data_IF_977153797713
#
_entry.id   IF_977153797713
#
_cell.length_a   1.000
_cell.length_b   1.000
_cell.length_c   1.000
_cell.angle_alpha   90.00
_cell.angle_beta   90.00
_cell.angle_gamma   90.00
#
_symmetry.space_group_name_H-M   'P 1'
#
loop_
_entity.id
_entity.type
_entity.pdbx_description
1 polymer ?
#
# COMPACT_ATOMS: atom_id res chain seq x y z
N UNK A 1 5.25 1.49 -0.71
CA UNK A 1 6.06 1.07 0.36
C UNK A 1 7.25 1.18 0.17
N UNK A 2 8.60 0.83 0.92
CA UNK A 2 9.94 1.70 0.98
C UNK A 2 10.26 -0.11 1.10
N UNK A 3 11.63 -0.07 0.39
CA UNK A 3 12.77 -1.17 0.26
C UNK A 3 13.80 -0.82 0.30
N UNK A 4 14.80 -1.83 0.42
CA UNK A 4 16.21 -1.58 0.86
C UNK A 4 17.02 -0.62 0.16
N UNK A 5 16.86 -0.80 -1.09
CA UNK A 5 17.73 0.07 -2.08
C UNK A 5 16.87 1.79 -1.84
N UNK A 6 15.83 1.64 -1.83
CA UNK A 6 15.25 3.03 -1.75
C UNK A 6 15.18 3.77 -0.92
N UNK A 7 15.89 2.91 0.48
CA UNK A 7 16.23 3.72 1.42
C UNK A 7 17.47 4.13 1.72
N UNK A 8 17.99 3.00 0.99
CA UNK A 8 19.84 4.02 1.22
C UNK A 8 19.84 5.16 0.18
N UNK A 9 19.31 4.86 -0.86
CA UNK A 9 18.82 6.39 -1.97
C UNK A 9 18.37 7.86 -1.29
N UNK A 10 17.37 7.55 0.15
CA UNK A 10 17.26 7.98 0.88
C UNK A 10 18.12 8.84 1.63
N UNK A 11 18.97 8.21 2.35
CA UNK A 11 19.67 8.77 3.27
C UNK A 11 21.30 8.93 2.46
N UNK A 12 21.69 8.33 1.43
CA UNK A 12 22.59 9.17 0.49
C UNK A 12 22.50 10.61 0.06
N UNK A 13 21.21 10.44 -0.29
CA UNK A 13 20.96 12.36 -0.99
C UNK A 13 20.53 12.77 0.47
N UNK A 14 20.16 12.62 1.68
CA UNK A 14 19.85 12.87 2.81
C UNK A 14 21.73 13.86 3.26
N UNK A 15 22.74 12.92 3.25
CA UNK A 15 23.71 12.95 3.49
C UNK A 15 24.54 13.63 2.72
N UNK A 16 24.48 13.62 1.55
CA UNK A 16 24.72 14.54 0.18
C UNK A 16 24.73 16.29 0.97
N UNK A 17 23.13 16.23 0.62
CA UNK A 17 22.38 17.97 1.39
C UNK A 17 22.62 18.25 2.62
N UNK A 18 23.05 17.62 3.28
CA UNK A 18 23.61 17.81 4.90
C UNK A 18 24.82 18.01 5.28
N UNK A 19 25.69 17.86 4.05
CA UNK A 19 27.33 17.72 4.16
C UNK A 19 27.76 17.04 5.54
N UNK A 20 26.84 15.46 5.63
CA UNK A 20 26.83 14.68 7.15
C UNK A 20 26.74 13.64 6.70
N UNK A 21 28.12 12.56 7.07
CA UNK A 21 27.93 11.03 6.51
C UNK A 21 27.16 9.91 7.49
N UNK A 22 26.93 11.10 8.33
CA UNK A 22 25.79 9.80 9.60
C UNK A 22 24.93 9.70 9.19
N UNK A 23 24.08 7.96 9.16
CA UNK A 23 22.74 7.70 8.63
C UNK A 23 21.58 8.85 8.47
N UNK A 24 21.22 9.18 7.11
CA UNK A 24 20.51 10.03 6.95
C UNK A 24 21.21 11.64 7.03
N UNK A 25 21.83 11.86 6.80
CA UNK A 25 22.60 13.08 7.22
C UNK A 25 22.16 13.36 8.34
N UNK A 26 22.16 12.65 9.68
CA UNK A 26 22.32 12.92 10.56
C UNK A 26 20.42 13.86 11.31
N UNK A 27 19.73 13.60 10.40
CA UNK A 27 18.30 14.01 10.95
C UNK A 27 17.81 12.72 11.48
N UNK A 28 16.79 13.16 12.25
CA UNK A 28 15.71 12.57 12.88
C UNK A 28 14.64 12.04 11.57
N UNK A 29 14.73 10.54 11.55
CA UNK A 29 13.51 10.00 10.68
C UNK A 29 12.41 9.15 11.66
N UNK A 30 11.23 9.64 11.46
CA UNK A 30 10.07 8.91 12.03
C UNK A 30 9.63 8.11 10.99
N UNK A 31 9.53 6.47 11.02
CA UNK A 31 9.42 5.54 9.81
C UNK A 31 7.62 5.71 10.59
N UNK A 32 6.48 5.06 9.61
CA UNK A 32 5.07 4.94 10.05
C UNK A 32 5.11 4.19 8.93
N UNK A 33 4.30 3.45 9.19
CA UNK A 33 3.52 2.00 8.18
C UNK A 33 3.38 0.78 8.96
N UNK A 34 2.70 -0.29 7.91
CA UNK A 34 2.11 -1.40 8.51
C UNK A 34 3.07 -2.74 7.76
N UNK A 35 3.78 -3.19 8.23
CA UNK A 35 4.35 -4.31 7.15
C UNK A 35 3.08 -5.85 7.05
N UNK A 36 1.92 -5.98 7.54
CA UNK A 36 1.18 -6.51 7.18
C UNK A 36 -0.02 -5.99 6.01
N UNK A 37 0.75 -5.05 5.10
CA UNK A 37 0.09 -4.26 3.91
C UNK A 37 0.96 -4.63 2.59
N UNK A 38 0.89 -4.85 1.64
CA UNK A 38 1.71 -4.72 0.21
C UNK A 38 3.51 -4.55 0.70
N UNK A 39 4.02 -5.54 -0.18
CA UNK A 39 5.45 -5.38 -0.25
C UNK A 39 5.91 -4.13 -1.19
N UNK A 40 7.10 -3.81 -0.78
CA UNK A 40 7.72 -2.96 -2.07
C UNK A 40 7.67 -3.57 -3.10
N UNK A 41 7.64 -3.01 -4.65
CA UNK A 41 7.39 -3.49 -5.87
C UNK A 41 9.05 -3.64 -6.17
N UNK A 42 9.13 -4.54 -6.82
CA UNK A 42 10.69 -5.14 -7.11
C UNK A 42 11.85 -4.59 -6.43
N UNK A 43 11.50 -4.46 -5.36
CA UNK A 43 12.81 -3.58 -4.53
C UNK A 43 13.13 -4.79 -3.38
N UNK A 44 13.69 -5.18 -2.16
CA UNK A 44 14.13 -6.31 -1.31
C UNK A 44 13.18 -5.23 -0.06
N UNK A 45 12.37 -6.17 1.10
CA UNK A 45 11.36 -5.76 1.95
C UNK A 45 12.81 -5.16 3.36
N UNK A 46 12.13 -4.55 3.60
CA UNK A 46 12.91 -3.54 4.97
C UNK A 46 12.91 -4.66 6.57
N UNK A 47 12.17 -5.83 6.18
CA UNK A 47 12.26 -6.91 7.22
C UNK A 47 12.25 -8.49 6.77
N UNK A 48 12.41 -8.55 5.35
CA UNK A 48 13.01 -9.70 5.36
C UNK A 48 14.59 -10.08 5.59
N UNK A 49 14.99 -11.56 5.55
CA UNK A 49 16.43 -11.77 5.52
C UNK A 49 17.27 -11.25 4.96
N UNK A 50 18.33 -10.55 5.41
CA UNK A 50 19.48 -10.40 4.66
C UNK A 50 19.92 -11.81 3.45
N UNK A 51 20.03 -11.61 2.06
CA UNK A 51 20.43 -11.99 1.25
C UNK A 51 21.81 -12.19 0.99
N UNK A 52 23.02 -12.44 1.67
CA UNK A 52 23.94 -12.44 1.74
C UNK A 52 24.61 -13.08 0.01
N UNK A 53 23.73 -14.00 -0.55
CA UNK A 53 24.35 -14.89 -1.33
C UNK A 53 24.46 -14.16 -2.97
N UNK A 54 23.79 -12.50 -2.76
CA UNK A 54 23.56 -11.64 -3.91
C UNK A 54 24.36 -10.18 -3.72
N UNK A 55 25.51 -10.29 -2.88
CA UNK A 55 25.96 -8.73 -2.66
C UNK A 55 27.19 -9.25 -3.29
N UNK A 56 27.53 -10.13 -4.62
CA UNK A 56 28.19 -9.39 -5.61
C UNK A 56 27.73 -8.29 -6.51
N UNK A 57 26.78 -7.95 -6.42
CA UNK A 57 25.83 -7.03 -7.27
C UNK A 57 26.15 -5.75 -6.49
N UNK A 58 26.35 -4.53 -7.03
CA UNK A 58 26.04 -3.28 -6.62
C UNK A 58 24.42 -3.19 -5.92
N UNK A 59 23.52 -3.85 -6.44
CA UNK A 59 22.08 -3.70 -5.88
C UNK A 59 21.99 -4.85 -5.13
N UNK A 60 22.85 -5.23 -4.41
CA UNK A 60 22.54 -6.17 -3.73
C UNK A 60 23.40 -6.04 -2.55
N UNK A 61 24.25 -5.17 -2.80
CA UNK A 61 25.15 -4.33 -1.75
C UNK A 61 24.45 -3.28 -1.31
N UNK A 62 23.67 -2.62 -2.16
CA UNK A 62 22.68 -1.41 -1.44
C UNK A 62 21.50 -1.98 -0.62
N UNK A 63 20.94 -2.83 -1.27
CA UNK A 63 20.29 -3.47 -0.15
C UNK A 63 20.40 -4.17 0.85
N UNK A 64 21.71 -4.28 1.01
CA UNK A 64 22.19 -4.80 2.40
C UNK A 64 23.18 -3.55 3.73
N UNK A 65 23.29 -2.46 2.43
CA UNK A 65 23.25 -1.07 3.23
C UNK A 65 22.06 -0.66 3.69
N UNK A 66 20.59 -0.47 2.78
CA UNK A 66 19.20 -0.24 3.13
C UNK A 66 19.03 -1.14 4.60
N UNK A 67 19.69 -2.10 4.89
CA UNK A 67 19.04 -3.19 5.43
C UNK A 67 19.46 -2.72 6.77
N UNK A 68 20.71 -2.23 7.01
CA UNK A 68 21.56 -1.69 8.05
C UNK A 68 21.03 -0.66 8.81
N UNK A 69 20.75 0.36 7.63
CA UNK A 69 20.25 1.63 7.65
C UNK A 69 18.64 0.92 8.40
N UNK A 70 17.96 0.16 8.39
CA UNK A 70 16.85 -0.27 8.97
C UNK A 70 16.96 -0.42 10.17
N UNK A 71 18.26 -1.57 10.64
CA UNK A 71 18.46 -2.23 11.92
C UNK A 71 19.30 -1.10 12.64
N UNK A 72 19.05 0.12 12.02
CA UNK A 72 19.65 1.61 13.29
C UNK A 72 18.28 1.92 13.95
N UNK A 73 17.22 1.69 13.79
CA UNK A 73 16.11 1.72 14.24
C UNK A 73 16.17 0.84 15.61
N UNK A 74 16.12 1.53 16.82
CA UNK A 74 16.38 1.25 17.84
C UNK A 74 14.49 1.41 18.82
N UNK A 75 14.08 2.25 18.29
CA UNK A 75 12.79 2.35 19.24
C UNK A 75 11.71 2.06 18.41
N UNK A 76 10.32 1.28 18.90
CA UNK A 76 9.33 1.21 18.05
C UNK A 76 8.50 1.13 18.59
N UNK A 77 6.85 1.96 18.31
CA UNK A 77 5.98 1.98 19.02
C UNK A 77 5.00 1.62 18.35
N UNK A 78 3.96 0.74 18.63
CA UNK A 78 2.85 -0.34 18.54
C UNK A 78 1.55 0.41 18.70
N UNK A 79 0.93 1.04 17.76
CA UNK A 79 -0.79 1.08 18.04
C UNK A 79 -1.31 0.18 17.54
N UNK A 80 -2.46 0.26 18.95
CA UNK A 80 -3.48 -1.22 19.51
C UNK A 80 -4.76 -0.37 18.77
N UNK A 81 -4.98 -0.04 19.34
CA UNK A 81 -6.27 1.03 18.73
C UNK A 81 -6.83 1.28 17.65
N UNK A 82 -8.00 0.22 17.01
CA UNK A 82 -8.27 0.35 15.59
C UNK A 82 -9.42 1.66 15.62
N UNK A 83 -8.81 3.05 14.83
CA UNK A 83 -9.98 3.55 14.87
C UNK A 83 -10.58 4.24 13.61
N UNK A 84 -10.48 3.13 12.53
CA UNK A 84 -11.72 3.53 11.34
C UNK A 84 -12.34 2.76 11.03
N UNK A 85 -12.76 1.69 11.85
CA UNK A 85 -13.75 0.72 11.95
C UNK A 85 -14.22 0.67 13.11
N UNK A 86 -14.56 1.71 14.44
CA UNK A 86 -14.74 1.98 15.61
C UNK A 86 -15.87 2.28 15.85
N UNK A 87 -16.49 1.22 17.12
CA UNK A 87 -18.31 0.81 17.31
C UNK A 87 -18.26 -0.57 17.61
N UNK A 88 -19.20 -0.35 19.00
CA UNK A 88 -19.57 -2.15 18.80
C UNK A 88 -19.73 -2.65 18.20
N UNK A 89 -20.74 -2.34 17.00
CA UNK A 89 -21.09 -2.88 15.72
C UNK A 89 -19.86 -3.53 14.69
N UNK A 90 -19.00 -2.53 14.69
CA UNK A 90 -17.94 -3.34 13.90
C UNK A 90 -17.08 -4.24 14.64
N UNK A 91 -17.15 -4.37 15.98
CA UNK A 91 -16.41 -5.84 16.15
C UNK A 91 -16.02 -6.71 15.55
N UNK A 92 -17.30 -7.56 15.04
CA UNK A 92 -16.95 -8.70 14.21
C UNK A 92 -15.93 -8.82 13.38
N UNK A 93 -16.27 -7.19 12.26
CA UNK A 93 -15.23 -7.00 11.38
C UNK A 93 -13.80 -6.22 11.60
N UNK A 94 -13.27 -5.62 12.86
CA UNK A 94 -12.31 -5.47 13.52
C UNK A 94 -11.22 -6.69 13.29
N UNK A 95 -12.29 -8.01 14.22
CA UNK A 95 -11.59 -9.01 14.78
C UNK A 95 -11.22 -9.68 13.42
N UNK A 96 -12.17 -9.85 12.47
CA UNK A 96 -11.89 -10.06 10.89
C UNK A 96 -10.84 -9.74 10.53
N UNK A 97 -10.22 -8.47 10.51
CA UNK A 97 -9.37 -7.68 9.82
C UNK A 97 -7.59 -8.15 10.91
N UNK A 98 -8.25 -8.45 11.93
CA UNK A 98 -6.80 -8.49 12.52
C UNK A 98 -6.59 -10.05 12.63
N UNK A 99 -7.08 -11.01 12.62
CA UNK A 99 -7.09 -12.06 11.97
C UNK A 99 -6.68 -12.82 10.53
N UNK A 100 -7.25 -11.89 9.46
CA UNK A 100 -6.58 -11.56 8.36
C UNK A 100 -5.05 -11.40 7.64
N UNK A 101 -4.82 -10.45 8.97
CA UNK A 101 -3.51 -9.50 9.06
C UNK A 101 -2.19 -10.59 9.54
N UNK A 102 -3.14 -11.82 10.27
CA UNK A 102 -1.96 -12.62 10.80
C UNK A 102 -2.33 -13.46 9.87
N UNK A 103 -2.99 -13.85 9.08
CA UNK A 103 -3.29 -15.31 8.70
C UNK A 103 -4.26 -16.37 9.22
N UNK A 104 -4.71 -15.98 10.32
CA UNK A 104 -5.52 -16.91 11.68
C UNK A 104 -6.21 -17.19 11.31
N UNK A 105 -7.45 -16.41 10.19
CA UNK A 105 -8.76 -16.84 9.68
C UNK A 105 -9.15 -18.25 10.18
N UNK A 106 -10.59 -18.09 10.62
CA UNK A 106 -11.56 -19.44 10.61
C UNK A 106 -12.70 -19.28 9.82
N UNK A 107 -13.51 -20.06 10.09
CA UNK A 107 -14.46 -20.07 9.56
C UNK A 107 -15.91 -19.08 9.37
N UNK A 108 -15.78 -18.74 10.23
CA UNK A 108 -16.39 -17.41 10.83
C UNK A 108 -16.46 -16.20 9.86
N UNK A 109 -15.05 -15.87 9.89
CA UNK A 109 -14.67 -15.08 9.07
C UNK A 109 -14.69 -15.07 7.41
N UNK A 110 -14.36 -16.38 6.82
CA UNK A 110 -14.87 -16.88 5.48
C UNK A 110 -16.37 -16.77 4.81
N UNK A 111 -17.10 -16.91 6.10
CA UNK A 111 -19.13 -16.39 5.53
C UNK A 111 -18.94 -15.22 6.06
N UNK A 112 -18.53 -14.29 6.77
CA UNK A 112 -18.50 -13.26 6.96
C UNK A 112 -18.44 -12.31 5.32
N UNK A 113 -17.09 -12.40 5.08
CA UNK A 113 -16.71 -12.09 3.92
C UNK A 113 -17.69 -12.68 2.31
N UNK A 114 -18.02 -14.11 2.73
CA UNK A 114 -18.90 -14.68 1.90
C UNK A 114 -20.20 -13.93 1.43
N UNK A 115 -20.66 -13.67 2.55
CA UNK A 115 -21.99 -12.70 2.43
C UNK A 115 -21.96 -11.43 1.87
N UNK A 116 -20.83 -11.03 1.60
CA UNK A 116 -20.74 -9.73 0.88
C UNK A 116 -20.55 -10.05 -0.79
N UNK A 117 -20.05 -11.03 -1.34
CA UNK A 117 -20.05 -11.49 -2.23
C UNK A 117 -21.27 -11.32 -3.35
N UNK A 118 -21.17 -9.97 -4.45
CA UNK A 118 -22.30 -10.24 -5.37
C UNK A 118 -22.11 -11.37 -6.36
N UNK A 119 -23.13 -11.91 -6.53
CA UNK A 119 -23.29 -12.99 -7.79
C UNK A 119 -24.49 -12.62 -8.56
N UNK A 120 -24.08 -12.55 -9.54
CA UNK A 120 -24.91 -12.53 -10.96
C UNK A 120 -26.06 -10.74 -10.53
N UNK A 121 -24.95 -9.92 -9.77
CA UNK A 121 -25.80 -8.56 -9.76
C UNK A 121 -25.75 -8.34 -10.76
N UNK A 122 -27.15 -7.72 -11.27
CA UNK A 122 -27.35 -6.67 -11.89
C UNK A 122 -27.19 -5.21 -11.71
N UNK A 123 -26.12 -4.65 -11.58
CA UNK A 123 -25.56 -3.10 -10.86
C UNK A 123 -26.65 -2.32 -11.60
N UNK A 124 -27.59 -1.67 -10.25
CA UNK A 124 -28.03 -0.29 -11.69
C UNK A 124 -26.98 1.12 -10.76
N UNK A 125 -25.85 1.21 -12.40
CA UNK A 125 -25.30 2.22 -11.92
C UNK A 125 -25.79 3.79 -11.61
N UNK A 126 -27.33 3.98 -11.94
CA UNK A 126 -28.18 5.27 -11.80
C UNK A 126 -28.11 5.14 -10.00
N UNK A 127 -28.22 3.70 -9.21
CA UNK A 127 -28.14 4.12 -7.97
C UNK A 127 -27.28 5.29 -7.31
N UNK A 128 -27.60 6.29 -6.59
CA UNK A 128 -26.53 6.91 -5.87
C UNK A 128 -25.55 6.38 -5.07
N UNK A 129 -25.68 5.56 -4.45
CA UNK A 129 -24.95 4.33 -3.75
C UNK A 129 -23.63 4.17 -4.49
N UNK A 130 -23.77 3.41 -6.10
CA UNK A 130 -23.01 3.33 -6.29
C UNK A 130 -22.35 4.23 -7.53
N UNK A 131 -22.63 5.50 -7.62
CA UNK A 131 -22.66 6.79 -8.40
C UNK A 131 -20.83 7.19 -8.06
N UNK A 132 -20.67 6.78 -6.54
CA UNK A 132 -19.79 7.47 -5.88
C UNK A 132 -19.02 6.33 -5.52
N UNK A 133 -18.74 4.99 -5.77
CA UNK A 133 -18.57 4.29 -4.54
C UNK A 133 -17.21 4.04 -5.60
N UNK A 134 -16.01 3.78 -4.19
CA UNK A 134 -14.74 3.57 -4.83
C UNK A 134 -14.51 2.05 -5.45
N UNK A 135 -14.06 1.29 -6.68
CA UNK A 135 -13.66 0.54 -7.34
C UNK A 135 -12.29 -0.06 -7.11
N UNK A 136 -12.00 -0.85 -6.24
CA UNK A 136 -10.43 -1.49 -6.27
C UNK A 136 -10.49 -2.83 -6.99
N UNK A 137 -9.64 -2.55 -7.94
CA UNK A 137 -9.21 -3.76 -8.98
C UNK A 137 -7.72 -4.00 -8.73
N UNK A 138 -7.19 -5.55 -8.99
CA UNK A 138 -6.15 -5.46 -8.58
C UNK A 138 -4.87 -5.40 -10.25
N UNK A 139 -5.49 -4.84 -11.06
CA UNK A 139 -4.88 -4.83 -12.16
C UNK A 139 -5.15 -3.41 -13.01
N UNK A 140 -4.00 -2.65 -13.55
CA UNK A 140 -4.16 -0.98 -13.75
C UNK A 140 -4.79 -1.25 -15.15
N UNK A 141 -5.01 -2.33 -16.73
CA UNK A 141 -5.51 -2.36 -17.56
C UNK A 141 -7.50 -2.06 -16.89
N UNK A 142 -7.48 -2.93 -16.38
CA UNK A 142 -9.14 -3.35 -15.62
C UNK A 142 -9.48 -1.91 -15.16
N UNK A 143 -8.98 -1.34 -14.05
CA UNK A 143 -8.87 0.17 -13.58
C UNK A 143 -8.96 1.16 -14.50
N UNK A 144 -8.16 1.13 -15.75
CA UNK A 144 -7.76 2.11 -16.84
C UNK A 144 -9.34 1.74 -17.70
N UNK A 145 -9.76 0.68 -18.06
CA UNK A 145 -11.15 0.72 -18.25
C UNK A 145 -11.98 0.71 -17.71
N UNK A 146 -12.29 0.76 -16.54
CA UNK A 146 -13.72 1.20 -15.95
C UNK A 146 -13.41 2.31 -15.64
N UNK A 147 -12.23 3.35 -15.40
CA UNK A 147 -12.35 4.44 -15.12
C UNK A 147 -12.73 5.43 -16.53
N UNK A 148 -12.22 4.63 -17.77
CA UNK A 148 -12.94 5.87 -19.26
C UNK A 148 -14.49 5.29 -19.23
N UNK A 149 -14.79 4.21 -18.75
CA UNK A 149 -16.17 4.04 -18.59
C UNK A 149 -17.13 5.20 -17.57
N UNK A 150 -16.44 5.33 -16.18
CA UNK A 150 -17.00 6.22 -15.15
C UNK A 150 -16.85 7.11 -15.92
N UNK A 151 -15.70 7.96 -16.45
CA UNK A 151 -15.42 9.43 -17.41
C UNK A 151 -16.40 9.90 -18.04
N UNK A 152 -16.79 8.80 -18.93
CA UNK A 152 -17.49 8.83 -19.79
C UNK A 152 -19.64 9.32 -19.39
N UNK A 153 -19.41 8.18 -18.57
CA UNK A 153 -20.68 8.46 -17.31
C UNK A 153 -21.10 9.53 -17.14
N UNK A 154 -19.78 10.00 -16.61
CA UNK A 154 -19.94 11.49 -15.55
C UNK A 154 -19.89 12.58 -16.38
N UNK A 155 -19.27 12.47 -17.41
CA UNK A 155 -19.57 13.89 -18.58
C UNK A 155 -20.80 13.85 -19.23
N UNK A 156 -21.34 12.65 -19.38
CA UNK A 156 -22.80 12.93 -20.31
C UNK A 156 -23.84 13.02 -18.97
N UNK A 157 -23.68 12.78 -17.46
CA UNK A 157 -24.41 13.10 -17.03
C UNK A 157 -24.52 14.25 -16.46
N UNK A 158 -22.76 15.34 -16.09
CA UNK A 158 -22.81 16.48 -16.02
C UNK A 158 -22.97 17.71 -17.08
N UNK A 159 -23.29 17.62 -18.61
CA UNK A 159 -23.14 17.92 -19.80
C UNK A 159 -21.17 18.72 -20.10
N UNK A 160 -20.75 18.09 -19.55
CA UNK A 160 -19.50 18.70 -19.83
C UNK A 160 -19.07 17.36 -20.80
N UNK A 161 -17.77 18.15 -21.23
CA UNK A 161 -16.91 17.11 -22.57
C UNK A 161 -15.75 17.02 -21.93
N UNK A 162 -15.64 15.73 -22.62
CA UNK A 162 -14.79 14.81 -21.86
C UNK A 162 -13.02 15.19 -22.83
N UNK A 163 -11.74 15.17 -22.10
CA UNK A 163 -10.66 15.95 -22.91
C UNK A 163 -9.61 14.83 -22.42
N UNK A 164 -9.29 13.97 -23.36
CA UNK A 164 -8.15 12.99 -23.55
C UNK A 164 -6.73 13.76 -23.79
N UNK A 165 -5.61 13.56 -22.46
CA UNK A 165 -4.38 13.77 -22.96
C UNK A 165 -3.50 12.56 -22.52
N UNK A 166 -2.71 12.48 -23.31
CA UNK A 166 -1.83 11.52 -23.31
C UNK A 166 -0.48 12.09 -22.92
N UNK A 167 0.22 10.98 -21.64
CA UNK A 167 1.58 11.64 -21.43
C UNK A 167 2.95 10.57 -23.10
N UNK A 168 3.72 11.87 -23.23
CA UNK A 168 4.81 11.28 -24.20
C UNK A 168 5.86 10.98 -23.20
N UNK A 169 5.63 9.82 -22.95
CA UNK A 169 7.16 9.11 -22.02
C UNK A 169 8.22 9.13 -22.58
#
# INVERSE_FOLDING_TARGET
MIGCNFLLKISKALCKAKHNTSPFGGINIIFAGDFAQLPPVSDPRLFSHIKTAKVDSESGQNAAFGKLLWFSVNTVVVLNEVMRQSGAANLPFVDLLYRLRTGSCNAGDYNLLSSRTLRNANIDWMNPRWQTAPIVVAENKVKDALNIQAADVFARRTGKTLHWYYAVD
#
